data_IF_023056784285
#
_entry.id   IF_023056784285
#
_cell.length_a   1.000
_cell.length_b   1.000
_cell.length_c   1.000
_cell.angle_alpha   90.00
_cell.angle_beta   90.00
_cell.angle_gamma   90.00
#
_symmetry.space_group_name_H-M   'P 1'
#
loop_
_entity.id
_entity.type
_entity.pdbx_description
1 polymer ?
#
# COMPACT_ATOMS: atom_id res chain seq x y z
N UNK A 1 -30.47 29.11 -35.37
CA UNK A 1 -28.89 28.58 -34.78
C UNK A 1 -28.08 28.94 -35.67
N UNK A 2 -27.15 29.75 -35.66
CA UNK A 2 -25.94 30.09 -36.67
C UNK A 2 -25.25 28.53 -35.99
N UNK A 3 -24.79 28.13 -36.83
CA UNK A 3 -23.66 27.09 -37.11
C UNK A 3 -22.22 28.01 -36.91
N UNK A 4 -21.43 27.62 -36.27
CA UNK A 4 -19.93 28.21 -36.16
C UNK A 4 -18.87 27.75 -36.86
N UNK A 5 -19.50 26.41 -37.72
CA UNK A 5 -18.32 25.47 -38.05
C UNK A 5 -18.75 25.55 -39.43
N UNK A 6 -17.34 25.43 -40.48
CA UNK A 6 -17.67 25.38 -41.89
C UNK A 6 -17.77 23.98 -42.75
N UNK A 7 -18.37 24.40 -43.59
CA UNK A 7 -18.74 25.29 -44.21
C UNK A 7 -20.23 26.47 -43.75
N UNK A 8 -20.64 26.44 -43.34
CA UNK A 8 -22.13 27.04 -42.70
C UNK A 8 -21.36 28.24 -42.51
N UNK A 9 -20.28 28.54 -41.46
CA UNK A 9 -19.46 30.17 -41.28
C UNK A 9 -19.47 30.75 -42.47
N UNK A 10 -18.97 30.30 -43.74
CA UNK A 10 -18.40 31.07 -44.50
C UNK A 10 -19.27 31.96 -45.41
N UNK A 11 -20.50 31.35 -44.66
CA UNK A 11 -21.79 32.28 -46.09
C UNK A 11 -22.11 33.35 -45.19
N UNK A 12 -22.13 33.59 -43.88
CA UNK A 12 -22.40 34.66 -43.15
C UNK A 12 -21.76 36.11 -43.44
N UNK A 13 -22.48 36.88 -44.10
CA UNK A 13 -22.05 38.12 -44.57
C UNK A 13 -22.57 39.34 -43.61
N UNK A 14 -21.73 40.33 -43.05
CA UNK A 14 -22.29 41.18 -42.00
C UNK A 14 -22.44 42.35 -42.61
N UNK A 15 -22.45 43.44 -42.43
CA UNK A 15 -22.63 45.16 -43.05
C UNK A 15 -20.71 45.58 -42.34
N UNK A 16 -20.28 45.98 -43.01
CA UNK A 16 -18.63 46.50 -42.44
C UNK A 16 -19.44 48.06 -41.87
N UNK A 17 -19.24 47.90 -40.85
CA UNK A 17 -19.38 49.36 -39.67
C UNK A 17 -18.55 50.63 -39.87
N UNK A 18 -17.87 50.47 -40.87
CA UNK A 18 -16.74 51.65 -41.01
C UNK A 18 -16.84 51.90 -42.68
N UNK A 19 -17.35 51.26 -43.26
CA UNK A 19 -17.44 51.90 -45.09
C UNK A 19 -18.89 50.79 -45.66
N UNK A 20 -19.96 50.24 -44.64
CA UNK A 20 -20.99 50.03 -45.23
C UNK A 20 -21.24 48.80 -46.09
N UNK A 21 -19.97 48.23 -46.64
CA UNK A 21 -19.86 47.34 -47.51
C UNK A 21 -19.87 46.21 -47.17
N UNK A 22 -20.78 45.17 -47.62
CA UNK A 22 -20.54 43.03 -47.10
C UNK A 22 -19.24 43.06 -46.77
N UNK A 23 -18.86 42.33 -46.20
CA UNK A 23 -17.51 42.12 -45.03
C UNK A 23 -18.05 40.30 -44.78
N UNK A 24 -17.32 39.90 -45.19
CA UNK A 24 -17.08 38.35 -45.02
C UNK A 24 -16.03 38.03 -44.27
N UNK A 25 -15.93 36.84 -43.46
CA UNK A 25 -14.83 35.81 -42.80
C UNK A 25 -13.81 36.28 -43.71
N UNK A 26 -12.86 35.85 -43.21
CA UNK A 26 -11.60 35.73 -43.51
C UNK A 26 -11.07 34.13 -43.45
N UNK A 27 -10.97 33.63 -44.83
CA UNK A 27 -10.58 32.31 -45.19
C UNK A 27 -9.68 31.51 -43.86
N UNK A 28 -8.35 31.84 -43.55
CA UNK A 28 -7.42 31.81 -42.72
C UNK A 28 -8.24 31.35 -41.44
N UNK A 29 -7.32 30.54 -40.97
CA UNK A 29 -8.17 29.99 -39.36
C UNK A 29 -6.91 30.48 -38.65
N UNK A 30 -7.14 30.91 -37.43
CA UNK A 30 -6.06 30.85 -36.43
C UNK A 30 -5.30 29.67 -36.28
N UNK A 31 -4.19 29.19 -35.74
CA UNK A 31 -3.69 28.77 -34.98
C UNK A 31 -4.60 27.56 -33.84
N UNK A 32 -5.08 26.03 -33.89
CA UNK A 32 -5.66 25.73 -32.39
C UNK A 32 -5.00 25.70 -31.73
N UNK A 33 -3.67 25.31 -31.79
CA UNK A 33 -3.04 25.65 -30.36
C UNK A 33 -2.71 27.01 -29.90
N UNK A 34 -2.98 28.22 -30.88
CA UNK A 34 -3.23 29.71 -30.07
C UNK A 34 -4.64 29.32 -29.32
N UNK A 35 -5.17 29.09 -29.60
CA UNK A 35 -6.93 28.97 -28.83
C UNK A 35 -6.77 28.16 -27.66
N UNK A 36 -6.00 26.70 -28.01
CA UNK A 36 -5.36 26.07 -26.36
C UNK A 36 -4.98 26.28 -25.87
N UNK A 37 -3.71 27.33 -26.12
CA UNK A 37 -2.95 28.01 -25.31
C UNK A 37 -3.14 29.23 -24.76
N UNK A 38 -4.43 29.84 -25.60
CA UNK A 38 -5.19 30.84 -24.90
C UNK A 38 -5.77 30.15 -23.83
N UNK A 39 -6.46 29.26 -23.51
CA UNK A 39 -7.81 28.74 -22.47
C UNK A 39 -7.49 28.76 -21.25
N UNK A 40 -6.41 29.37 -20.29
CA UNK A 40 -6.57 29.72 -19.02
C UNK A 40 -7.16 31.13 -18.93
N UNK A 41 -6.94 32.26 -19.67
CA UNK A 41 -7.45 33.61 -19.88
C UNK A 41 -8.74 33.72 -20.66
N UNK A 42 -8.92 33.45 -21.80
CA UNK A 42 -9.89 33.05 -22.66
C UNK A 42 -11.29 32.26 -22.45
N UNK A 43 -10.79 31.47 -21.60
CA UNK A 43 -12.65 30.93 -20.83
C UNK A 43 -12.85 31.49 -19.96
N UNK A 44 -12.54 32.45 -19.46
CA UNK A 44 -12.83 33.94 -18.38
C UNK A 44 -13.18 34.77 -18.96
N UNK A 45 -12.93 34.86 -20.51
CA UNK A 45 -13.23 35.92 -20.78
C UNK A 45 -12.10 37.62 -20.76
N UNK A 46 -11.05 37.36 -19.97
CA UNK A 46 -10.35 37.85 -19.56
C UNK A 46 -10.12 38.63 -21.31
N UNK A 47 -9.43 40.29 -20.59
CA UNK A 47 -9.26 41.06 -20.30
C UNK A 47 -10.90 41.95 -20.24
N UNK A 48 -11.69 41.48 -20.65
CA UNK A 48 -13.04 41.76 -21.04
C UNK A 48 -13.74 41.49 -19.94
N UNK A 49 -13.99 40.54 -19.31
CA UNK A 49 -14.70 40.19 -17.74
C UNK A 49 -14.02 39.56 -16.81
N UNK A 50 -14.35 39.10 -15.62
CA UNK A 50 -13.71 38.50 -14.91
C UNK A 50 -12.28 38.58 -13.91
N UNK A 51 -11.86 39.79 -14.33
CA UNK A 51 -10.52 39.66 -13.71
C UNK A 51 -10.02 39.52 -12.51
N UNK A 52 -11.13 39.39 -11.44
CA UNK A 52 -10.54 38.97 -10.24
C UNK A 52 -10.67 37.48 -10.39
N UNK A 53 -11.71 36.89 -10.52
CA UNK A 53 -11.34 35.32 -11.16
C UNK A 53 -10.11 35.10 -11.62
N UNK A 54 -9.34 35.58 -12.81
CA UNK A 54 -8.29 35.53 -13.66
C UNK A 54 -7.15 35.80 -12.24
N UNK A 55 -7.39 36.81 -12.04
CA UNK A 55 -6.22 37.06 -10.78
C UNK A 55 -6.16 35.75 -9.48
N UNK A 56 -7.35 35.73 -9.22
CA UNK A 56 -7.23 34.04 -8.56
C UNK A 56 -6.73 32.67 -8.88
N UNK A 57 -7.09 32.51 -9.83
CA UNK A 57 -6.73 31.30 -10.72
C UNK A 57 -5.56 31.37 -11.65
N UNK A 58 -5.01 32.42 -12.27
CA UNK A 58 -3.84 32.54 -12.60
C UNK A 58 -2.28 32.47 -12.22
N UNK A 59 -1.54 31.87 -12.49
CA UNK A 59 -1.44 30.52 -13.21
C UNK A 59 -1.66 29.34 -12.52
N UNK A 60 -2.36 28.42 -13.25
CA UNK A 60 -2.89 27.47 -12.73
C UNK A 60 -2.27 26.44 -12.12
N UNK A 61 -2.81 26.24 -10.81
CA UNK A 61 -1.94 25.08 -10.08
C UNK A 61 -1.60 23.69 -10.71
N UNK A 62 -1.81 22.90 -11.56
CA UNK A 62 -1.74 22.26 -12.21
C UNK A 62 -1.96 21.48 -13.79
N UNK A 63 -1.31 21.19 -14.38
CA UNK A 63 -1.63 20.79 -15.90
C UNK A 63 -1.91 19.08 -15.96
N UNK A 64 -2.42 18.19 -16.65
CA UNK A 64 -2.48 16.61 -16.29
C UNK A 64 -2.77 16.42 -17.89
N UNK A 65 -2.07 15.92 -18.63
CA UNK A 65 -1.98 15.16 -20.06
C UNK A 65 -0.74 14.31 -20.05
N UNK A 66 -0.94 12.93 -21.56
CA UNK A 66 0.20 12.87 -21.67
C UNK A 66 1.67 13.65 -22.01
N UNK A 67 2.74 12.14 -22.45
CA UNK A 67 3.75 13.14 -22.77
C UNK A 67 4.30 13.81 -24.18
N UNK A 68 3.30 13.00 -25.16
CA UNK A 68 3.08 14.06 -26.14
C UNK A 68 2.56 15.52 -26.51
N UNK A 69 2.30 15.54 -24.95
CA UNK A 69 1.83 17.04 -25.02
C UNK A 69 2.87 18.05 -25.21
N UNK A 70 4.14 17.33 -24.40
CA UNK A 70 5.49 18.17 -24.35
C UNK A 70 5.44 19.39 -25.85
N UNK A 71 5.14 18.71 -27.13
CA UNK A 71 5.24 19.52 -28.18
C UNK A 71 3.81 19.94 -28.94
N UNK A 72 2.76 19.77 -27.97
CA UNK A 72 1.23 20.08 -28.38
C UNK A 72 1.01 21.32 -27.22
N UNK A 73 -0.50 21.19 -26.23
CA UNK A 73 -0.79 21.41 -25.60
C UNK A 73 0.06 22.45 -24.33
N UNK A 74 0.99 21.72 -23.41
CA UNK A 74 2.02 22.24 -22.86
C UNK A 74 2.91 23.08 -23.48
N UNK A 75 3.31 23.20 -24.62
CA UNK A 75 3.83 23.89 -24.88
C UNK A 75 3.31 25.39 -25.77
N UNK A 76 1.81 25.27 -26.22
CA UNK A 76 1.73 26.22 -26.42
C UNK A 76 0.66 27.29 -25.16
N UNK A 77 0.44 26.65 -24.38
CA UNK A 77 0.26 27.03 -23.02
C UNK A 77 0.93 28.10 -22.17
N UNK A 78 2.40 27.42 -22.70
CA UNK A 78 4.01 27.88 -21.75
C UNK A 78 4.35 28.77 -22.98
N UNK A 79 4.05 29.04 -23.71
CA UNK A 79 4.53 30.17 -25.14
C UNK A 79 3.26 31.14 -25.08
N UNK A 80 2.32 30.76 -25.25
CA UNK A 80 0.87 31.83 -24.81
C UNK A 80 0.96 32.57 -23.99
N UNK A 81 1.31 31.98 -22.19
CA UNK A 81 1.04 32.58 -20.97
C UNK A 81 3.03 33.63 -21.23
N UNK A 82 3.56 32.85 -21.59
CA UNK A 82 4.91 33.82 -21.42
C UNK A 82 4.75 35.09 -22.46
N UNK A 83 4.28 34.93 -23.42
CA UNK A 83 4.03 36.15 -24.30
C UNK A 83 3.19 37.16 -23.99
N UNK A 84 2.16 36.78 -23.29
CA UNK A 84 1.00 37.54 -22.92
C UNK A 84 1.33 38.49 -21.58
N UNK A 85 1.60 37.55 -20.69
CA UNK A 85 2.04 37.92 -19.68
C UNK A 85 3.12 38.11 -18.66
N UNK A 86 3.92 37.38 -19.46
CA UNK A 86 5.58 37.43 -19.15
C UNK A 86 5.85 35.92 -18.21
N UNK A 87 4.85 34.81 -17.86
CA UNK A 87 5.16 34.11 -17.03
C UNK A 87 4.34 33.13 -17.82
N UNK A 88 4.76 31.66 -16.80
CA UNK A 88 4.07 30.73 -17.35
C UNK A 88 2.29 30.72 -16.77
N UNK A 89 1.53 29.47 -18.25
CA UNK A 89 0.29 29.38 -17.44
C UNK A 89 -0.10 28.68 -16.36
N UNK A 90 1.00 27.74 -16.23
CA UNK A 90 0.79 26.53 -14.67
C UNK A 90 2.13 26.20 -13.87
N UNK A 91 1.76 26.17 -12.44
CA UNK A 91 2.95 25.95 -11.72
C UNK A 91 3.84 24.50 -12.17
N UNK A 92 2.53 23.66 -12.43
CA UNK A 92 2.89 22.26 -11.78
C UNK A 92 2.57 21.35 -13.13
N UNK A 93 3.15 20.34 -14.05
CA UNK A 93 2.80 19.69 -14.98
C UNK A 93 2.87 18.08 -14.41
N UNK A 94 1.32 17.17 -14.15
CA UNK A 94 1.33 16.15 -14.24
C UNK A 94 1.98 15.30 -15.89
N UNK A 95 2.72 14.91 -15.95
CA UNK A 95 2.58 14.38 -17.55
C UNK A 95 2.67 12.76 -17.30
N UNK A 96 1.78 12.24 -17.92
CA UNK A 96 1.62 11.04 -18.00
C UNK A 96 2.07 10.20 -18.94
N UNK A 97 2.48 8.97 -18.44
CA UNK A 97 2.93 7.71 -19.32
C UNK A 97 2.08 7.40 -20.25
N UNK A 98 2.42 6.81 -21.27
CA UNK A 98 1.37 6.19 -22.47
C UNK A 98 0.74 5.06 -22.20
N UNK A 99 -0.68 4.65 -22.38
CA UNK A 99 -1.25 3.46 -22.06
C UNK A 99 -1.55 2.51 -22.72
N UNK A 100 -0.86 1.09 -23.07
CA UNK A 100 -0.27 0.22 -23.25
C UNK A 100 -1.48 -1.08 -23.49
N UNK A 101 -1.62 -2.13 -24.48
CA UNK A 101 -2.33 -3.07 -24.49
C UNK A 101 -1.70 -4.32 -23.41
N UNK A 102 -2.14 -5.02 -23.08
CA UNK A 102 -1.79 -6.21 -21.96
C UNK A 102 -0.56 -7.15 -22.79
N UNK A 103 -0.52 -7.08 -23.77
CA UNK A 103 0.88 -7.01 -24.09
C UNK A 103 2.22 -6.18 -24.70
N UNK A 104 2.05 -5.14 -23.95
CA UNK A 104 3.05 -3.91 -23.90
C UNK A 104 3.07 -3.15 -25.10
N UNK A 105 2.56 -3.21 -26.17
CA UNK A 105 1.27 -2.45 -27.69
C UNK A 105 1.33 -1.18 -27.49
N UNK A 106 1.52 -0.27 -28.52
CA UNK A 106 1.16 1.02 -28.27
C UNK A 106 -0.44 0.59 -28.91
N UNK A 107 -1.75 0.85 -28.54
CA UNK A 107 -2.90 0.95 -28.88
C UNK A 107 -3.44 1.72 -30.35
N UNK A 108 -3.88 1.09 -31.50
CA UNK A 108 -3.90 1.76 -32.40
C UNK A 108 -5.57 1.57 -32.76
N UNK A 109 -6.35 2.13 -33.74
CA UNK A 109 -7.43 1.56 -34.51
C UNK A 109 -7.31 0.65 -35.47
N UNK A 110 -6.04 0.49 -35.95
CA UNK A 110 -5.55 -0.30 -36.95
C UNK A 110 -5.25 -1.53 -36.73
N UNK A 111 -4.60 -1.66 -35.51
CA UNK A 111 -4.15 -3.46 -34.63
C UNK A 111 -5.19 -3.96 -33.85
N UNK A 112 -6.78 -2.83 -33.85
CA UNK A 112 -7.68 -3.70 -33.11
C UNK A 112 -7.84 -4.20 -31.50
N UNK A 113 -6.56 -3.36 -31.01
CA UNK A 113 -6.06 -3.28 -29.85
C UNK A 113 -6.97 -2.24 -28.88
N UNK A 114 -7.76 -1.46 -29.32
CA UNK A 114 -7.94 -0.34 -28.71
C UNK A 114 -8.49 -0.51 -27.07
N UNK A 115 -8.87 -0.39 -26.34
CA UNK A 115 -9.57 -1.13 -25.16
C UNK A 115 -10.88 0.41 -25.16
N UNK A 116 -12.01 0.17 -25.52
CA UNK A 116 -13.04 0.79 -25.20
C UNK A 116 -13.03 1.46 -23.71
N UNK A 117 -13.09 2.63 -23.34
CA UNK A 117 -13.14 2.81 -21.80
C UNK A 117 -14.18 2.66 -20.82
N UNK A 118 -15.95 2.62 -22.29
CA UNK A 118 -16.88 2.76 -21.52
C UNK A 118 -17.30 1.22 -21.34
N UNK A 119 -17.10 0.31 -21.86
CA UNK A 119 -17.42 -0.98 -22.13
C UNK A 119 -16.08 -1.98 -21.07
N UNK A 120 -14.90 -1.29 -21.03
CA UNK A 120 -14.55 -1.46 -19.88
C UNK A 120 -14.96 -0.92 -18.29
N UNK A 121 -15.37 0.08 -18.42
CA UNK A 121 -16.62 0.33 -16.79
C UNK A 121 -17.89 -0.05 -16.90
N UNK A 122 -18.44 -0.53 -17.69
CA UNK A 122 -19.42 -1.02 -17.57
C UNK A 122 -19.23 -2.77 -17.13
N UNK A 123 -18.13 -3.58 -17.31
CA UNK A 123 -17.65 -4.76 -17.19
C UNK A 123 -17.00 -5.10 -15.91
N UNK A 124 -16.50 -3.67 -15.48
CA UNK A 124 -15.64 -3.78 -13.55
C UNK A 124 -16.03 -2.61 -13.09
N UNK A 125 -16.75 -2.02 -13.35
CA UNK A 125 -16.81 -0.26 -12.90
C UNK A 125 -15.93 0.62 -12.68
N UNK A 126 -16.77 1.81 -12.90
CA UNK A 126 -15.71 2.77 -12.80
C UNK A 126 -14.74 3.07 -11.96
N UNK A 127 -14.93 2.71 -10.80
CA UNK A 127 -14.29 3.00 -9.44
C UNK A 127 -12.65 1.86 -9.70
N UNK A 128 -13.03 0.64 -10.36
CA UNK A 128 -12.17 -0.60 -10.62
C UNK A 128 -11.06 0.07 -11.66
N UNK A 129 -11.43 0.93 -12.66
CA UNK A 129 -10.77 1.89 -13.59
C UNK A 129 -9.74 2.72 -13.44
N UNK A 130 -10.80 3.79 -12.30
CA UNK A 130 -10.04 5.12 -11.58
C UNK A 130 -8.78 4.75 -10.67
N UNK A 131 -9.41 3.68 -10.27
CA UNK A 131 -8.17 3.34 -8.73
C UNK A 131 -6.66 2.19 -9.77
N UNK A 132 -6.91 1.71 -10.48
CA UNK A 132 -6.36 1.17 -11.63
C UNK A 132 -5.35 2.32 -12.10
N UNK A 133 -6.24 2.87 -12.67
CA UNK A 133 -5.16 4.26 -13.39
C UNK A 133 -4.45 5.19 -12.23
N UNK A 134 -5.10 5.25 -11.24
CA UNK A 134 -4.57 6.08 -10.14
C UNK A 134 -3.29 5.22 -9.10
N UNK A 135 -3.77 3.92 -8.85
CA UNK A 135 -3.09 3.67 -8.03
C UNK A 135 -2.11 2.47 -8.42
N UNK A 136 -2.46 1.96 -9.32
CA UNK A 136 -1.76 0.34 -9.84
C UNK A 136 -0.29 0.33 -10.46
N UNK A 137 -0.01 1.53 -10.84
CA UNK A 137 1.26 1.88 -11.17
C UNK A 137 1.78 3.16 -11.03
N UNK A 138 3.24 3.43 -11.35
CA UNK A 138 3.84 5.20 -11.87
C UNK A 138 2.75 5.89 -12.55
N UNK A 139 2.54 6.75 -12.74
CA UNK A 139 1.42 7.77 -13.68
C UNK A 139 2.42 8.26 -14.82
N UNK A 140 4.05 8.39 -14.06
CA UNK A 140 4.97 8.62 -15.03
C UNK A 140 5.37 8.01 -15.82
N UNK A 141 5.06 6.29 -15.75
CA UNK A 141 5.33 5.54 -16.75
C UNK A 141 3.95 4.84 -17.42
N UNK A 142 4.68 4.13 -18.86
CA UNK A 142 3.56 3.79 -20.08
C UNK A 142 3.40 2.05 -19.27
N UNK A 143 2.22 2.28 -18.88
CA UNK A 143 1.24 1.24 -18.43
C UNK A 143 0.52 0.04 -19.32
N UNK A 144 0.49 -1.34 -18.82
CA UNK A 144 0.15 -2.32 -19.47
C UNK A 144 -1.84 -1.86 -18.87
N UNK A 145 -3.09 -1.85 -19.57
CA UNK A 145 -4.15 -2.10 -19.07
C UNK A 145 -4.91 -3.35 -19.95
N UNK A 146 -5.41 -3.87 -18.93
CA UNK A 146 -6.16 -4.90 -19.80
C UNK A 146 -7.26 -5.78 -18.74
N UNK A 147 -8.33 -6.56 -18.90
CA UNK A 147 -9.21 -6.89 -17.84
C UNK A 147 -8.90 -7.42 -16.84
N UNK A 148 -7.47 -8.64 -16.84
CA UNK A 148 -7.37 -9.09 -15.68
C UNK A 148 -6.87 -8.23 -14.32
N UNK A 149 -5.91 -7.22 -15.03
CA UNK A 149 -5.83 -6.09 -14.14
C UNK A 149 -6.09 -5.66 -13.10
N UNK A 150 -7.23 -5.10 -14.30
CA UNK A 150 -8.53 -4.26 -13.46
C UNK A 150 -9.51 -5.45 -12.54
N UNK A 151 -9.63 -6.62 -12.72
CA UNK A 151 -10.23 -7.62 -11.77
C UNK A 151 -9.05 -8.03 -10.92
N UNK A 152 -8.37 -7.98 -10.72
CA UNK A 152 -7.61 -8.08 -9.13
C UNK A 152 -7.25 -7.09 -8.40
N UNK A 153 -7.30 -5.72 -9.01
CA UNK A 153 -7.83 -4.51 -8.13
C UNK A 153 -9.02 -4.62 -7.44
N UNK A 154 -9.91 -5.21 -8.21
CA UNK A 154 -11.22 -5.32 -7.53
C UNK A 154 -11.34 -6.57 -6.42
N UNK A 155 -10.79 -7.66 -6.58
CA UNK A 155 -10.46 -8.52 -5.81
C UNK A 155 -9.49 -7.84 -4.38
N UNK A 156 -8.66 -7.50 -4.38
CA UNK A 156 -7.96 -7.30 -3.73
C UNK A 156 -7.85 -6.12 -2.80
N UNK A 157 -8.37 -5.11 -3.10
CA UNK A 157 -8.94 -4.18 -3.30
C UNK A 157 -10.09 -3.47 -2.51
N UNK A 158 -11.35 -3.23 -3.21
CA UNK A 158 -12.50 -2.75 -3.27
C UNK A 158 -13.56 -3.66 -2.93
N UNK A 159 -13.47 -4.83 -3.10
CA UNK A 159 -14.05 -6.36 -2.68
C UNK A 159 -13.93 -6.24 -0.84
N UNK A 160 -12.51 -6.48 -0.79
CA UNK A 160 -11.90 -6.03 0.83
C UNK A 160 -12.45 -4.84 1.87
N UNK A 161 -12.34 -3.86 1.05
CA UNK A 161 -13.25 -2.57 1.78
C UNK A 161 -14.46 -2.87 1.59
N UNK A 162 -14.91 -3.32 0.89
CA UNK A 162 -16.72 -3.15 0.60
C UNK A 162 -17.10 -4.36 2.06
N UNK A 163 -16.54 -5.56 2.12
CA UNK A 163 -16.71 -6.51 2.79
C UNK A 163 -16.69 -6.30 4.34
N UNK A 164 -15.32 -5.25 4.46
CA UNK A 164 -15.68 -4.98 5.77
C UNK A 164 -16.38 -3.66 6.46
N UNK A 165 -17.41 -2.72 5.50
CA UNK A 165 -18.21 -2.01 5.58
C UNK A 165 -19.25 -3.08 6.13
N UNK A 166 -19.45 -4.26 5.28
CA UNK A 166 -20.66 -5.40 5.04
C UNK A 166 -20.80 -5.47 6.44
N UNK A 167 -19.28 -6.21 6.98
CA UNK A 167 -19.34 -6.81 8.10
C UNK A 167 -19.31 -6.05 9.46
N UNK A 168 -19.06 -4.51 9.14
CA UNK A 168 -19.27 -3.32 10.38
C UNK A 168 -21.05 -3.20 10.09
N UNK A 169 -21.73 -2.76 9.39
CA UNK A 169 -23.15 -2.84 8.99
C UNK A 169 -24.00 -3.88 9.68
N UNK A 170 -23.70 -5.28 9.86
CA UNK A 170 -23.83 -6.54 10.19
C UNK A 170 -23.72 -6.26 11.60
N UNK A 171 -22.87 -6.26 12.06
CA UNK A 171 -22.70 -6.57 13.78
C UNK A 171 -23.28 -5.58 14.70
N UNK A 172 -23.01 -4.36 13.48
CA UNK A 172 -23.62 -2.85 14.78
C UNK A 172 -24.80 -3.12 14.64
N UNK A 173 -26.26 -3.70 13.58
CA UNK A 173 -27.30 -4.13 13.55
C UNK A 173 -27.58 -4.82 14.22
N UNK A 174 -26.82 -6.27 14.26
CA UNK A 174 -26.71 -7.20 15.79
C UNK A 174 -26.66 -6.63 17.06
N UNK A 175 -26.01 -5.54 17.29
CA UNK A 175 -25.94 -5.22 18.45
C UNK A 175 -26.57 -4.23 18.82
N UNK A 176 -27.44 -3.92 18.10
CA UNK A 176 -28.28 -2.47 18.06
C UNK A 176 -27.25 -1.56 18.53
N UNK A 177 -26.14 -1.16 17.88
CA UNK A 177 -24.96 -0.80 18.57
C UNK A 177 -25.67 0.76 17.21
N UNK A 178 -24.99 2.13 17.66
CA UNK A 178 -24.52 3.01 16.85
C UNK A 178 -23.58 4.22 16.97
N UNK A 179 -23.30 4.88 16.53
CA UNK A 179 -22.11 6.34 16.89
C UNK A 179 -22.81 7.07 18.31
N UNK A 180 -23.73 7.30 18.54
CA UNK A 180 -25.10 7.49 19.29
C UNK A 180 -24.63 6.99 20.90
N UNK A 181 -24.74 5.38 20.43
CA UNK A 181 -24.36 4.87 21.65
C UNK A 181 -23.32 5.23 22.61
N UNK A 182 -22.20 5.58 21.95
CA UNK A 182 -20.68 6.12 22.48
C UNK A 182 -20.03 4.74 22.43
N UNK A 183 -19.01 5.10 22.93
CA UNK A 183 -17.93 3.84 23.11
C UNK A 183 -16.95 4.68 24.13
N UNK A 184 -15.65 3.75 24.83
CA UNK A 184 -14.94 4.30 25.92
C UNK A 184 -14.27 4.79 24.64
N UNK A 185 -13.18 6.24 25.87
CA UNK A 185 -12.15 6.89 24.82
C UNK A 185 -10.96 5.94 24.76
N UNK A 186 -10.53 6.28 23.45
CA UNK A 186 -9.18 5.99 22.38
C UNK A 186 -8.34 5.02 23.37
N UNK A 187 -8.52 5.76 24.22
CA UNK A 187 -6.79 5.42 25.38
C UNK A 187 -7.15 4.85 26.59
N UNK A 188 -8.96 4.13 26.51
CA UNK A 188 -9.06 3.58 27.57
C UNK A 188 -9.38 1.57 26.45
N UNK A 189 -9.37 1.85 25.38
CA UNK A 189 -9.95 0.98 24.42
C UNK A 189 -8.15 -0.39 24.54
N UNK A 190 -8.38 -1.12 24.21
CA UNK A 190 -7.50 -2.58 24.15
C UNK A 190 -6.60 -1.83 22.78
N UNK A 191 -5.33 -2.11 23.18
CA UNK A 191 -4.27 -1.68 21.98
C UNK A 191 -4.25 -2.52 20.91
N UNK A 192 -5.18 -2.99 20.41
CA UNK A 192 -4.86 -3.74 19.09
C UNK A 192 -6.04 -2.03 18.38
N UNK A 193 -7.08 -1.76 19.36
CA UNK A 193 -8.32 -0.15 18.94
C UNK A 193 -6.77 0.86 18.84
N UNK A 194 -6.34 0.88 19.66
CA UNK A 194 -5.66 2.22 19.83
C UNK A 194 -4.31 2.33 18.01
N UNK A 195 -4.12 0.72 17.92
CA UNK A 195 -2.63 1.03 17.08
C UNK A 195 -3.86 1.24 15.69
N UNK A 196 -5.29 0.25 15.18
CA UNK A 196 -5.72 0.78 14.42
C UNK A 196 -6.32 2.32 13.80
N UNK A 197 -6.10 2.71 15.06
CA UNK A 197 -7.02 3.84 14.48
C UNK A 197 -6.01 5.33 14.76
N UNK A 198 -4.53 4.44 15.37
CA UNK A 198 -3.00 5.42 15.27
C UNK A 198 -2.86 5.19 13.76
N UNK A 199 -2.83 3.99 12.69
CA UNK A 199 -2.79 3.84 11.57
C UNK A 199 -3.25 4.59 10.99
N UNK A 200 -4.59 4.79 10.85
CA UNK A 200 -5.97 5.23 9.88
C UNK A 200 -5.11 6.86 10.17
N UNK A 201 -4.92 7.54 11.10
CA UNK A 201 -4.46 9.02 11.63
C UNK A 201 -3.21 9.17 10.45
N UNK A 202 -2.57 8.11 10.74
CA UNK A 202 -1.17 7.90 9.77
C UNK A 202 -1.44 7.69 8.11
N UNK A 203 -2.33 6.78 7.87
CA UNK A 203 -2.84 6.95 6.19
C UNK A 203 -3.23 8.20 6.01
N UNK A 204 -4.36 8.74 6.77
CA UNK A 204 -4.87 10.45 6.81
C UNK A 204 -3.87 11.08 6.09
N UNK A 205 -2.90 10.90 6.77
CA UNK A 205 -1.54 12.76 6.67
C UNK A 205 -0.60 11.65 5.56
N UNK A 206 -0.28 10.40 5.31
CA UNK A 206 0.56 9.94 4.45
C UNK A 206 0.04 10.13 3.35
N UNK A 207 -1.16 9.67 3.11
CA UNK A 207 -2.27 10.05 1.72
C UNK A 207 -2.15 11.56 1.26
N UNK A 208 -2.47 12.32 2.36
CA UNK A 208 -2.69 14.20 1.95
C UNK A 208 -1.24 14.42 1.26
N UNK A 209 -0.26 14.12 2.17
CA UNK A 209 1.27 14.58 1.66
C UNK A 209 1.41 14.05 0.27
N UNK A 210 0.78 12.42 -0.07
CA UNK A 210 1.23 11.62 -1.36
C UNK A 210 0.71 12.93 -2.40
N UNK A 211 -0.48 13.11 -2.27
CA UNK A 211 -1.75 13.27 -3.41
C UNK A 211 -1.39 14.97 -3.36
N UNK A 212 -1.01 15.81 -2.28
CA UNK A 212 -0.21 17.30 -2.41
C UNK A 212 1.34 17.02 -3.26
N UNK A 213 1.81 16.57 -3.51
CA UNK A 213 2.75 15.74 -4.17
C UNK A 213 2.78 15.30 -5.41
N UNK A 214 1.77 14.99 -5.96
CA UNK A 214 0.84 14.16 -6.92
C UNK A 214 1.28 13.21 -7.01
N UNK A 215 1.58 12.14 -6.18
CA UNK A 215 2.57 10.92 -5.49
C UNK A 215 0.94 9.45 -5.62
N UNK A 216 0.00 9.77 -6.53
CA UNK A 216 -1.24 9.07 -6.65
C UNK A 216 -0.76 7.55 -6.34
N UNK A 217 0.32 6.95 -6.57
CA UNK A 217 0.28 5.68 -6.58
C UNK A 217 0.58 5.51 -4.90
N UNK A 218 1.58 6.44 -4.68
CA UNK A 218 1.82 6.18 -3.26
C UNK A 218 0.93 6.30 -2.00
N UNK A 219 -0.24 7.18 -2.64
CA UNK A 219 -1.37 7.04 -1.71
C UNK A 219 -2.16 5.80 -1.97
N UNK A 220 -2.16 5.60 -2.86
CA UNK A 220 -3.47 4.48 -3.27
C UNK A 220 -2.79 3.16 -2.86
N UNK A 221 -1.16 2.87 -2.57
CA UNK A 221 -0.55 1.95 -1.88
C UNK A 221 -0.95 1.79 -0.39
N UNK A 222 -0.87 3.15 0.38
CA UNK A 222 -0.62 3.54 1.50
C UNK A 222 -2.60 2.63 1.94
N UNK A 223 -3.54 3.18 0.98
CA UNK A 223 -4.45 2.64 1.40
C UNK A 223 -5.13 1.65 1.05
N UNK A 224 -4.85 0.68 0.24
CA UNK A 224 -4.31 -0.85 0.09
C UNK A 224 -3.86 -1.77 1.43
N UNK A 225 -2.60 -1.03 2.05
CA UNK A 225 -2.16 -1.76 2.76
C UNK A 225 -3.45 -1.61 4.14
N UNK A 226 -3.62 -0.78 4.49
CA UNK A 226 -4.67 -0.27 5.30
C UNK A 226 -5.50 -0.93 5.41
N UNK A 227 -6.16 -1.22 4.25
CA UNK A 227 -7.81 -1.60 4.15
C UNK A 227 -7.18 -3.33 4.16
N UNK A 228 -6.12 -3.80 3.62
CA UNK A 228 -6.27 -5.20 4.09
C UNK A 228 -5.42 -5.38 5.73
N UNK A 229 -5.00 -4.80 5.95
CA UNK A 229 -4.39 -4.63 7.91
C UNK A 229 -5.87 -4.43 8.48
N UNK A 230 -7.07 -3.71 8.20
CA UNK A 230 -8.40 -3.32 8.57
C UNK A 230 -8.95 -4.78 8.87
N UNK A 231 -9.09 -5.29 7.64
CA UNK A 231 -9.79 -6.48 7.27
C UNK A 231 -8.86 -8.03 7.61
N UNK A 232 -7.79 -8.29 7.37
CA UNK A 232 -7.41 -9.53 7.15
C UNK A 232 -6.45 -9.52 8.70
N UNK A 233 -6.24 -8.41 9.36
CA UNK A 233 -5.48 -8.17 10.82
C UNK A 233 -6.34 -7.85 11.57
N UNK A 234 -6.96 -6.70 11.85
CA UNK A 234 -8.16 -6.19 12.52
C UNK A 234 -9.35 -7.14 13.08
N UNK A 235 -10.15 -6.90 11.96
CA UNK A 235 -11.45 -7.52 11.93
C UNK A 235 -11.42 -8.80 12.10
N UNK A 236 -10.36 -9.67 12.27
CA UNK A 236 -10.32 -11.51 11.70
C UNK A 236 -9.90 -11.53 13.68
N UNK A 237 -9.00 -10.88 13.70
CA UNK A 237 -8.37 -10.88 15.73
C UNK A 237 -9.26 -10.52 16.14
N UNK A 238 -10.21 -9.45 16.22
CA UNK A 238 -11.27 -8.65 16.66
C UNK A 238 -12.76 -9.80 16.53
N UNK A 239 -12.64 -10.77 15.63
CA UNK A 239 -13.70 -11.07 15.39
C UNK A 239 -14.94 -11.86 16.48
N UNK A 240 -14.48 -12.06 17.65
CA UNK A 240 -15.01 -12.71 18.60
C UNK A 240 -15.91 -11.51 19.35
N UNK A 241 -14.87 -10.61 19.93
CA UNK A 241 -15.65 -9.27 20.47
C UNK A 241 -16.65 -8.86 19.50
N UNK A 242 -16.76 -8.28 17.76
CA UNK A 242 -17.60 -8.32 17.32
C UNK A 242 -18.97 -9.21 17.63
N UNK A 243 -18.52 -10.55 17.87
CA UNK A 243 -19.84 -11.30 18.25
C UNK A 243 -20.47 -10.80 19.27
N UNK A 244 -19.82 -10.53 20.45
CA UNK A 244 -20.45 -10.41 22.14
C UNK A 244 -20.47 -8.95 21.96
N UNK A 245 -20.99 -8.22 20.88
CA UNK A 245 -21.33 -7.09 20.71
C UNK A 245 -20.41 -5.65 21.63
N UNK A 246 -18.82 -5.90 21.51
CA UNK A 246 -18.25 -5.27 22.06
C UNK A 246 -17.89 -3.79 21.51
N UNK A 247 -18.87 -2.52 22.38
CA UNK A 247 -18.48 -1.54 21.54
C UNK A 247 -17.63 -0.59 21.24
N UNK A 248 -16.09 -0.88 22.11
CA UNK A 248 -14.93 -0.66 21.68
C UNK A 248 -14.44 -0.99 19.95
N UNK A 249 -14.75 -2.28 19.66
CA UNK A 249 -14.76 -2.74 18.48
C UNK A 249 -15.69 -2.22 17.47
N UNK A 250 -16.70 -2.24 17.94
CA UNK A 250 -17.44 -1.36 17.00
C UNK A 250 -17.39 -0.36 16.61
N UNK A 251 -17.03 1.01 17.63
CA UNK A 251 -16.74 2.31 17.60
C UNK A 251 -15.22 2.19 16.55
N UNK A 252 -14.59 1.62 17.19
CA UNK A 252 -13.10 1.70 16.74
C UNK A 252 -12.95 1.18 15.23
N UNK A 253 -14.03 0.00 14.37
CA UNK A 253 -14.14 -0.06 13.05
C UNK A 253 -14.71 1.13 12.39
N UNK A 254 -15.92 1.42 12.65
CA UNK A 254 -16.84 2.22 12.09
C UNK A 254 -15.52 3.70 12.33
N UNK A 255 -15.12 4.22 12.87
CA UNK A 255 -14.09 5.43 13.13
C UNK A 255 -13.21 5.06 12.15
N UNK A 256 -12.35 3.98 12.27
CA UNK A 256 -11.05 3.72 11.06
C UNK A 256 -12.04 3.61 9.54
N UNK A 257 -13.12 3.23 9.48
CA UNK A 257 -14.13 3.14 8.05
C UNK A 257 -14.46 4.76 7.63
N UNK A 258 -14.36 4.87 8.78
CA UNK A 258 -15.15 6.74 8.34
C UNK A 258 -13.60 7.32 7.31
N UNK A 259 -12.66 7.54 8.73
CA UNK A 259 -11.24 8.12 7.83
C UNK A 259 -10.79 7.49 6.59
N UNK A 260 -10.66 5.90 6.51
CA UNK A 260 -10.34 5.34 5.34
C UNK A 260 -11.50 6.16 3.68
N UNK A 261 -12.74 5.73 4.41
CA UNK A 261 -13.73 5.90 3.08
C UNK A 261 -13.62 7.66 2.69
N UNK A 262 -13.26 8.65 3.60
CA UNK A 262 -12.80 9.81 3.21
C UNK A 262 -11.48 10.19 2.09
N UNK A 263 -10.43 9.23 2.78
CA UNK A 263 -9.37 9.35 1.99
C UNK A 263 -9.69 8.08 0.80
N UNK A 264 -10.66 7.80 0.25
CA UNK A 264 -10.82 6.63 -0.79
C UNK A 264 -11.46 7.73 -1.68
N UNK A 265 -12.37 8.50 -1.19
CA UNK A 265 -13.75 9.28 -2.21
C UNK A 265 -12.85 9.98 -3.35
N UNK A 266 -11.08 10.22 -3.18
CA UNK A 266 -10.44 11.14 -4.67
C UNK A 266 -10.42 9.91 -5.26
N UNK A 267 -9.83 8.98 -4.65
CA UNK A 267 -9.89 7.48 -6.00
C UNK A 267 -10.92 6.83 -6.16
N UNK A 268 -11.86 6.70 -5.69
CA UNK A 268 -13.16 5.88 -5.95
C UNK A 268 -14.51 6.30 -5.42
N UNK A 269 -14.83 7.47 -6.17
CA UNK A 269 -15.66 8.27 -5.85
C UNK A 269 -17.25 7.60 -5.83
N UNK A 270 -17.46 6.73 -6.18
CA UNK A 270 -18.91 5.92 -6.23
C UNK A 270 -18.61 5.02 -5.24
N UNK A 271 -17.96 4.20 -4.67
CA UNK A 271 -18.06 3.09 -3.85
C UNK A 271 -17.87 4.01 -2.34
N UNK A 272 -16.90 5.04 -2.47
CA UNK A 272 -16.95 5.57 -1.14
C UNK A 272 -18.30 6.62 -0.76
N UNK A 273 -19.08 7.04 -1.93
CA UNK A 273 -20.07 7.88 -1.84
C UNK A 273 -21.34 7.10 -1.43
N UNK A 274 -21.58 6.15 -1.69
CA UNK A 274 -22.38 4.63 -1.14
C UNK A 274 -22.26 4.34 0.37
N UNK A 275 -20.70 3.71 0.44
CA UNK A 275 -20.34 3.51 2.12
C UNK A 275 -21.40 4.50 3.15
N UNK A 276 -20.63 6.50 2.45
CA UNK A 276 -21.18 7.81 2.98
C UNK A 276 -22.30 7.44 3.47
N UNK A 277 -22.98 7.49 2.59
CA UNK A 277 -24.54 7.42 2.60
C UNK A 277 -25.04 6.42 3.59
N UNK A 278 -24.49 4.73 3.55
CA UNK A 278 -25.44 3.75 4.03
C UNK A 278 -25.03 3.75 5.61
N UNK A 279 -23.48 4.24 5.58
CA UNK A 279 -23.32 3.80 6.72
C UNK A 279 -23.05 5.10 7.62
N UNK A 280 -22.49 6.08 7.52
CA UNK A 280 -22.47 7.50 8.10
C UNK A 280 -23.72 8.45 8.30
N UNK A 281 -24.09 8.75 6.83
CA UNK A 281 -24.76 9.61 6.92
C UNK A 281 -26.69 9.00 7.72
N UNK A 282 -26.46 7.58 6.92
CA UNK A 282 -27.94 7.00 7.93
C UNK A 282 -27.82 6.88 9.28
N UNK A 283 -26.48 7.40 9.81
CA UNK A 283 -26.36 7.08 11.57
C UNK A 283 -26.39 8.54 12.51
N UNK A 284 -26.07 9.37 11.03
CA UNK A 284 -25.58 10.97 11.70
C UNK A 284 -26.77 12.13 10.55
N UNK A 285 -27.70 12.45 10.87
CA UNK A 285 -27.99 13.72 9.77
C UNK A 285 -27.35 15.12 10.13
N UNK A 286 -26.51 15.18 10.11
CA UNK A 286 -25.80 16.26 10.62
C UNK A 286 -24.59 16.02 9.70
N UNK A 287 -24.30 14.62 9.16
CA UNK A 287 -22.91 14.35 8.03
C UNK A 287 -23.37 15.27 6.89
N UNK A 288 -22.42 15.70 6.20
CA UNK A 288 -22.65 16.21 4.82
C UNK A 288 -23.44 15.56 4.15
N UNK A 289 -24.11 16.13 3.09
CA UNK A 289 -25.00 15.62 2.43
C UNK A 289 -24.08 14.81 0.89
N UNK A 290 -23.06 14.65 0.91
CA UNK A 290 -22.22 13.80 0.45
C UNK A 290 -20.86 13.21 0.61
N UNK A 291 -19.97 12.51 0.39
CA UNK A 291 -18.82 12.28 1.20
C UNK A 291 -17.87 13.31 0.43
N UNK A 292 -17.94 13.61 -0.84
CA UNK A 292 -17.46 14.84 -1.37
C UNK A 292 -17.68 16.07 -1.10
N UNK A 293 -18.54 16.79 -0.10
CA UNK A 293 -18.68 17.47 0.50
C UNK A 293 -17.47 17.73 1.99
N UNK A 294 -17.53 16.76 2.30
CA UNK A 294 -16.92 16.62 3.84
C UNK A 294 -15.34 17.04 3.38
N UNK A 295 -14.84 17.44 4.69
CA UNK A 295 -13.46 17.81 4.96
C UNK A 295 -13.07 16.35 4.96
N UNK A 296 -11.66 16.79 4.69
CA UNK A 296 -10.22 15.64 4.75
C UNK A 296 -10.31 15.13 6.56
N UNK A 297 -9.67 14.34 6.43
CA UNK A 297 -9.73 13.56 8.10
C UNK A 297 -9.19 14.47 9.05
N UNK A 298 -9.60 15.15 9.98
CA UNK A 298 -8.67 15.86 10.67
C UNK A 298 -7.61 15.67 11.26
N UNK A 299 -6.79 15.66 11.23
CA UNK A 299 -5.55 15.07 13.03
C UNK A 299 -5.09 15.70 13.98
N UNK A 300 -5.70 16.70 14.36
CA UNK A 300 -5.72 17.54 15.18
C UNK A 300 -6.12 17.15 16.52
N UNK A 301 -6.72 16.19 16.75
CA UNK A 301 -7.19 15.32 18.32
C UNK A 301 -6.23 13.60 18.01
N UNK A 302 -5.77 13.57 16.46
CA UNK A 302 -5.43 12.25 16.76
C UNK A 302 -3.83 11.95 17.03
N UNK A 303 -4.17 10.57 17.38
CA UNK A 303 -2.77 9.96 18.41
C UNK A 303 -1.89 9.35 17.20
N UNK A 304 -0.66 9.65 17.15
CA UNK A 304 -0.06 9.13 16.29
C UNK A 304 0.68 8.31 16.96
N UNK A 305 0.94 6.81 17.22
CA UNK A 305 1.34 6.25 17.97
C UNK A 305 3.14 5.35 17.08
N UNK A 306 3.90 5.87 17.19
CA UNK A 306 5.19 5.36 16.37
C UNK A 306 5.65 4.27 16.81
N UNK A 307 5.96 4.40 17.92
CA UNK A 307 5.98 2.94 19.72
C UNK A 307 4.97 1.78 19.43
N UNK A 308 4.05 1.90 18.98
CA UNK A 308 2.54 1.26 18.94
C UNK A 308 2.82 0.22 17.61
N UNK A 309 2.97 1.36 16.66
CA UNK A 309 3.03 0.81 15.14
C UNK A 309 4.50 -0.66 15.23
N UNK A 310 5.60 0.08 15.72
CA UNK A 310 6.74 -1.06 15.83
C UNK A 310 6.49 -1.96 16.80
N UNK A 311 5.71 -1.68 17.47
CA UNK A 311 5.29 -2.99 18.53
C UNK A 311 4.64 -4.13 17.84
N UNK A 312 3.02 -3.54 17.09
CA UNK A 312 2.31 -4.52 16.26
C UNK A 312 2.53 -4.59 14.84
N UNK A 313 4.29 -4.39 14.62
CA UNK A 313 4.95 -4.77 13.69
C UNK A 313 5.92 -5.84 14.11
N UNK A 314 6.29 -5.97 14.90
CA UNK A 314 7.26 -7.06 15.71
C UNK A 314 6.05 -8.14 15.50
N UNK A 315 5.28 -7.82 16.35
CA UNK A 315 4.01 -8.87 16.59
C UNK A 315 3.81 -9.59 15.32
N UNK A 316 3.46 -9.28 14.28
CA UNK A 316 3.16 -9.78 13.07
C UNK A 316 4.26 -10.70 12.00
N UNK A 317 5.32 -10.41 12.67
CA UNK A 317 6.90 -10.43 11.91
C UNK A 317 6.78 -11.93 12.42
N UNK A 318 7.08 -12.48 14.08
CA UNK A 318 6.70 -13.29 14.77
C UNK A 318 5.49 -13.77 14.58
N UNK A 319 4.41 -13.48 14.43
CA UNK A 319 3.24 -14.17 14.03
C UNK A 319 3.38 -15.22 12.56
N UNK A 320 3.81 -14.40 11.53
CA UNK A 320 4.41 -15.16 10.59
C UNK A 320 5.49 -16.12 10.28
N UNK A 321 6.53 -15.69 11.05
CA UNK A 321 7.78 -17.13 11.52
C UNK A 321 7.29 -18.09 12.53
N UNK A 322 6.63 -18.35 13.23
CA UNK A 322 5.54 -19.05 13.96
C UNK A 322 4.67 -19.83 13.11
N UNK A 323 3.96 -18.90 12.00
CA UNK A 323 3.10 -19.87 11.24
C UNK A 323 3.73 -20.50 10.69
N UNK A 324 4.99 -20.39 9.58
CA UNK A 324 6.22 -20.74 8.99
C UNK A 324 6.67 -21.75 9.29
N UNK A 325 7.11 -21.60 11.09
CA UNK A 325 7.30 -22.79 11.32
C UNK A 325 6.46 -24.29 11.70
N UNK A 326 5.26 -23.86 11.71
CA UNK A 326 3.93 -24.96 12.12
C UNK A 326 3.96 -25.22 10.52
N UNK A 327 3.97 -24.62 9.54
CA UNK A 327 3.74 -24.87 8.03
C UNK A 327 5.23 -26.37 7.97
N UNK A 328 6.27 -26.25 8.51
CA UNK A 328 7.70 -26.46 7.89
C UNK A 328 7.08 -27.94 8.47
N UNK A 329 6.62 -28.16 9.48
CA UNK A 329 6.37 -29.23 10.62
C UNK A 329 5.24 -29.76 10.25
N UNK A 330 4.04 -29.22 8.80
CA UNK A 330 2.69 -29.99 9.02
C UNK A 330 1.76 -30.02 9.69
N UNK A 331 2.38 -28.89 10.76
CA UNK A 331 1.39 -29.08 11.95
C UNK A 331 0.36 -28.17 11.58
N UNK A 332 -1.38 -28.20 11.75
CA UNK A 332 -2.15 -27.23 11.43
C UNK A 332 -2.30 -26.37 12.46
N UNK A 333 -2.34 -25.15 11.92
CA UNK A 333 -2.63 -23.87 12.87
C UNK A 333 -3.47 -24.35 14.06
N UNK A 334 -4.64 -25.11 13.82
CA UNK A 334 -6.36 -25.28 15.04
C UNK A 334 -5.79 -26.02 15.89
N UNK A 335 -4.31 -26.86 15.43
CA UNK A 335 -3.92 -28.13 16.71
C UNK A 335 -3.40 -26.79 17.69
N UNK A 336 -3.82 -26.72 19.07
CA UNK A 336 -3.40 -25.93 19.76
C UNK A 336 -2.33 -26.72 20.42
N UNK A 337 -0.83 -26.05 21.01
CA UNK A 337 0.46 -26.42 21.48
C UNK A 337 0.61 -25.88 22.53
N UNK A 338 1.94 -26.36 23.33
CA UNK A 338 2.07 -25.85 24.68
C UNK A 338 2.58 -24.48 24.82
N UNK A 339 3.81 -24.46 23.84
CA UNK A 339 4.12 -23.37 23.77
C UNK A 339 5.09 -22.60 23.08
N UNK A 340 5.47 -21.66 22.60
CA UNK A 340 6.66 -20.85 21.91
C UNK A 340 7.51 -19.99 22.57
N UNK A 341 8.62 -20.41 21.95
CA UNK A 341 9.70 -19.40 22.27
C UNK A 341 10.30 -18.36 20.68
N UNK A 342 10.65 -16.89 21.50
CA UNK A 342 10.54 -15.94 20.89
C UNK A 342 12.22 -15.22 21.18
N UNK A 343 12.48 -15.07 19.88
CA UNK A 343 13.90 -14.51 20.30
C UNK A 343 13.81 -13.17 18.88
N UNK A 344 13.56 -12.05 19.40
CA UNK A 344 13.65 -10.93 18.45
C UNK A 344 14.03 -9.55 19.50
N UNK A 345 14.90 -8.85 18.43
CA UNK A 345 14.76 -7.19 18.99
C UNK A 345 13.75 -6.63 19.98
N UNK A 346 13.52 -6.16 20.85
CA UNK A 346 12.63 -5.64 21.35
C UNK A 346 11.10 -6.56 22.02
N UNK A 347 11.78 -7.52 21.24
CA UNK A 347 10.20 -8.52 22.42
C UNK A 347 10.46 -8.44 23.97
N UNK A 348 11.09 -8.65 24.76
CA UNK A 348 11.07 -8.71 26.43
C UNK A 348 10.49 -7.28 26.73
N UNK A 349 10.38 -6.77 25.77
CA UNK A 349 9.53 -4.79 25.88
C UNK A 349 7.93 -4.73 25.74
N UNK A 350 7.76 -6.28 24.80
CA UNK A 350 5.97 -5.93 24.24
C UNK A 350 5.32 -5.86 25.75
N UNK A 351 4.13 -4.93 25.33
CA UNK A 351 3.17 -5.55 26.34
C UNK A 351 2.40 -6.88 26.21
N UNK A 352 1.93 -7.11 27.61
CA UNK A 352 1.12 -8.21 27.73
C UNK A 352 0.23 -8.64 26.80
N UNK A 353 -0.34 -7.58 26.52
CA UNK A 353 -1.45 -7.78 25.35
C UNK A 353 -1.06 -8.40 24.19
N UNK A 354 0.07 -7.25 23.53
CA UNK A 354 0.19 -7.79 22.53
C UNK A 354 1.34 -9.31 22.27
N UNK A 355 1.39 -9.51 23.41
CA UNK A 355 2.27 -11.27 23.99
C UNK A 355 0.80 -12.00 23.63
N UNK A 356 -0.19 -11.48 23.86
CA UNK A 356 -1.13 -12.68 23.91
C UNK A 356 -1.74 -12.66 22.87
N UNK A 357 -1.61 -11.53 21.82
CA UNK A 357 -2.25 -11.53 20.60
C UNK A 357 -1.24 -12.68 19.29
N UNK A 358 -0.08 -12.66 20.17
CA UNK A 358 0.80 -13.71 19.78
C UNK A 358 0.63 -15.38 19.79
N UNK A 359 0.02 -15.58 21.24
CA UNK A 359 -0.43 -16.79 21.66
C UNK A 359 -1.46 -17.38 20.88
N UNK A 360 -2.23 -15.98 20.64
CA UNK A 360 -3.77 -16.39 20.56
C UNK A 360 -3.49 -16.87 18.82
N UNK A 361 -2.50 -16.39 18.13
CA UNK A 361 -2.45 -16.15 16.54
C UNK A 361 -1.85 -17.74 15.95
N UNK A 362 -1.26 -18.10 17.00
CA UNK A 362 0.09 -19.20 16.86
C UNK A 362 -0.66 -20.51 17.45
N UNK A 363 -1.74 -19.87 18.13
CA UNK A 363 -2.83 -21.02 18.72
C UNK A 363 -2.08 -22.03 19.70
N UNK A 364 -1.15 -21.17 20.93
CA UNK A 364 -0.33 -21.91 22.02
C UNK A 364 -0.81 -21.26 23.37
N UNK A 365 -0.70 -21.92 24.57
CA UNK A 365 -0.50 -21.65 25.75
C UNK A 365 -0.08 -20.83 26.22
N UNK A 366 0.76 -20.69 25.92
CA UNK A 366 1.71 -19.11 26.40
C UNK A 366 3.12 -18.90 25.32
N UNK A 367 3.49 -17.66 25.18
CA UNK A 367 4.88 -17.55 24.34
C UNK A 367 5.98 -16.72 25.84
N UNK A 368 6.65 -17.52 25.30
CA UNK A 368 8.42 -17.27 26.18
C UNK A 368 9.35 -16.61 25.63
N UNK A 369 10.33 -15.71 26.36
CA UNK A 369 11.47 -15.57 25.52
C UNK A 369 12.70 -16.76 25.31
N UNK A 370 12.51 -16.93 24.36
CA UNK A 370 14.02 -17.67 23.83
C UNK A 370 15.43 -17.30 24.17
N UNK A 371 15.67 -18.19 25.36
CA UNK A 371 17.06 -18.08 26.20
C UNK A 371 18.16 -18.56 24.98
N UNK A 372 19.46 -17.63 25.67
CA UNK A 372 20.65 -18.05 25.20
C UNK A 372 21.05 -19.68 25.04
N UNK A 373 20.68 -20.00 25.96
CA UNK A 373 21.13 -22.00 26.53
C UNK A 373 20.02 -22.24 26.08
N UNK A 374 18.91 -22.20 25.23
CA UNK A 374 18.08 -23.27 24.72
C UNK A 374 18.15 -24.28 23.74
N UNK A 375 19.45 -24.17 23.08
CA UNK A 375 20.06 -25.28 22.54
C UNK A 375 18.74 -26.28 21.15
N UNK A 376 17.77 -25.58 21.07
CA UNK A 376 16.68 -25.72 20.29
C UNK A 376 17.33 -26.37 18.83
N UNK A 377 18.50 -25.90 18.05
CA UNK A 377 18.92 -26.62 17.00
C UNK A 377 20.29 -27.44 16.56
N UNK A 378 19.94 -28.37 16.46
CA UNK A 378 21.78 -29.44 16.20
C UNK A 378 22.33 -28.89 14.69
N UNK A 379 23.02 -28.00 15.36
CA UNK A 379 24.10 -27.60 14.17
C UNK A 379 24.83 -28.66 13.88
N UNK A 380 24.69 -29.03 12.15
CA UNK A 380 25.93 -30.17 11.71
C UNK A 380 26.91 -29.48 10.60
N UNK A 381 27.83 -29.50 11.23
CA UNK A 381 29.04 -28.80 10.03
C UNK A 381 29.49 -29.71 9.43
N UNK A 382 29.58 -29.76 8.21
CA UNK A 382 30.04 -30.70 7.05
C UNK A 382 31.43 -30.19 6.36
N UNK A 383 32.24 -30.53 6.34
CA UNK A 383 33.52 -30.17 5.27
C UNK A 383 33.23 -29.85 3.85
N UNK A 384 33.50 -28.70 3.11
CA UNK A 384 33.11 -28.33 2.09
C UNK A 384 34.26 -29.01 0.97
N UNK A 385 34.22 -30.57 0.67
CA UNK A 385 35.64 -31.14 -0.16
C UNK A 385 35.67 -30.71 -1.12
N UNK A 386 34.86 -29.75 -1.64
CA UNK A 386 35.10 -28.96 -3.58
C UNK A 386 35.59 -27.74 -2.88
N UNK A 387 35.87 -26.91 -1.95
CA UNK A 387 36.22 -25.46 -1.64
C UNK A 387 37.74 -25.91 -1.16
N UNK A 388 37.40 -26.85 -0.28
CA UNK A 388 38.75 -27.42 0.66
C UNK A 388 39.83 -27.76 -0.02
N UNK A 389 39.57 -28.26 -1.77
CA UNK A 389 40.15 -29.11 -2.12
C UNK A 389 40.89 -28.33 -3.15
N UNK A 390 40.72 -27.04 -3.44
CA UNK A 390 40.79 -25.74 -4.15
C UNK A 390 42.38 -25.17 -3.41
N UNK A 391 41.93 -25.27 -2.02
CA UNK A 391 42.83 -24.65 -0.92
C UNK A 391 43.86 -25.38 -0.91
N UNK A 392 43.67 -26.72 -0.04
CA UNK A 392 44.57 -27.63 0.29
C UNK A 392 44.96 -28.38 -0.38
N UNK A 393 44.86 -29.23 -1.39
CA UNK A 393 45.09 -29.97 -1.99
C UNK A 393 45.13 -31.04 -1.22
N UNK A 394 46.13 -31.86 -1.50
CA UNK A 394 46.27 -33.18 -0.67
C UNK A 394 46.28 -33.52 0.70
N UNK A 395 46.25 -32.12 1.66
CA UNK A 395 45.94 -32.36 3.03
C UNK A 395 44.21 -31.81 3.06
N UNK A 396 43.64 -31.91 2.16
CA UNK A 396 42.01 -31.91 2.55
C UNK A 396 41.99 -32.66 3.10
N UNK A 397 41.95 -33.80 3.21
CA UNK A 397 41.60 -34.88 4.29
C UNK A 397 41.67 -34.43 5.59
N UNK A 398 43.04 -34.51 5.81
CA UNK A 398 43.43 -33.97 7.44
C UNK A 398 42.61 -32.67 7.71
N UNK A 399 42.53 -31.90 6.93
CA UNK A 399 41.68 -30.36 7.29
C UNK A 399 40.57 -30.64 7.71
N UNK A 400 39.76 -31.52 6.32
CA UNK A 400 38.19 -32.28 6.66
C UNK A 400 38.08 -32.97 8.09
N UNK A 401 38.72 -33.38 8.54
CA UNK A 401 39.43 -34.36 10.05
C UNK A 401 39.10 -33.27 10.91
N UNK A 402 39.90 -32.28 11.56
CA UNK A 402 39.80 -31.49 11.99
C UNK A 402 38.84 -30.59 12.13
N UNK A 403 38.17 -29.84 10.85
CA UNK A 403 36.65 -29.63 11.02
C UNK A 403 35.82 -30.67 11.42
N UNK A 404 35.44 -31.57 11.47
CA UNK A 404 34.72 -32.57 12.09
C UNK A 404 35.00 -33.05 13.50
N UNK A 405 35.78 -32.52 14.13
CA UNK A 405 36.48 -33.17 14.95
C UNK A 405 36.30 -31.92 16.34
N UNK A 406 36.03 -30.22 15.96
CA UNK A 406 35.50 -29.55 16.47
C UNK A 406 34.04 -29.09 16.75
N UNK A 407 33.40 -28.99 18.06
CA UNK A 407 31.80 -28.99 18.17
C UNK A 407 31.22 -27.89 16.93
N UNK A 408 30.19 -28.40 16.58
CA UNK A 408 29.45 -28.11 15.49
C UNK A 408 29.15 -26.40 15.39
N UNK A 409 28.61 -25.87 16.94
CA UNK A 409 28.28 -24.71 16.86
C UNK A 409 28.75 -23.70 17.40
N UNK A 410 29.84 -24.11 17.47
CA UNK A 410 31.24 -23.20 17.99
C UNK A 410 32.10 -22.68 16.88
N UNK A 411 31.75 -23.76 16.02
CA UNK A 411 32.61 -23.48 14.97
C UNK A 411 31.77 -22.31 13.72
N UNK A 412 30.63 -22.78 14.09
CA UNK A 412 29.62 -21.80 12.65
C UNK A 412 29.57 -20.75 13.12
N UNK A 413 29.22 -20.42 14.44
CA UNK A 413 29.25 -19.42 15.46
C UNK A 413 30.08 -18.37 14.95
N UNK A 414 31.80 -18.88 15.15
CA UNK A 414 32.73 -18.20 15.37
C UNK A 414 33.09 -17.79 13.89
N UNK A 415 33.03 -18.72 12.71
CA UNK A 415 32.70 -18.25 11.01
C UNK A 415 32.03 -17.12 10.37
N UNK A 416 30.60 -17.19 11.63
CA UNK A 416 29.40 -15.93 10.93
C UNK A 416 30.07 -14.53 12.10
N UNK A 417 30.75 -14.89 13.17
CA UNK A 417 30.93 -13.35 13.95
C UNK A 417 32.17 -12.92 13.71
N UNK A 418 32.99 -13.94 13.17
CA UNK A 418 34.53 -12.99 12.80
C UNK A 418 34.79 -13.43 11.28
N UNK A 419 34.21 -13.90 10.82
CA UNK A 419 34.27 -14.34 8.83
C UNK A 419 35.27 -15.37 8.39
N UNK A 420 36.16 -16.52 9.95
CA UNK A 420 36.67 -17.46 9.98
C UNK A 420 37.31 -18.62 11.26
N UNK A 421 37.54 -19.30 11.16
CA UNK A 421 38.09 -19.96 12.56
C UNK A 421 39.05 -20.80 12.25
N UNK A 422 40.19 -21.06 13.62
CA UNK A 422 41.57 -20.75 13.13
C UNK A 422 41.42 -22.41 13.76
N UNK A 423 42.00 -23.56 12.89
CA UNK A 423 42.30 -25.03 13.14
C UNK A 423 43.83 -24.83 13.46
N UNK A 424 43.88 -26.26 14.49
CA UNK A 424 45.48 -26.89 14.26
C UNK A 424 45.25 -27.94 13.34
N UNK A 425 45.77 -28.11 12.64
CA UNK A 425 46.48 -29.11 11.45
C UNK A 425 47.78 -29.67 11.41
N UNK A 426 48.11 -30.47 11.69
CA UNK A 426 49.22 -30.79 11.94
C UNK A 426 50.75 -30.15 12.73
N UNK A 427 49.98 -29.45 13.43
CA UNK A 427 50.73 -28.56 14.21
C UNK A 427 51.49 -26.58 13.49
N UNK A 428 50.69 -26.93 12.40
CA UNK A 428 50.11 -26.00 11.83
C UNK A 428 48.63 -24.70 11.77
N UNK A 429 48.42 -23.78 12.30
CA UNK A 429 47.75 -23.00 12.18
C UNK A 429 46.94 -22.35 10.71
N UNK A 430 45.45 -22.83 10.49
CA UNK A 430 44.75 -22.75 9.20
C UNK A 430 43.54 -22.46 9.46
N UNK A 431 42.93 -21.18 8.87
CA UNK A 431 42.18 -20.37 9.17
C UNK A 431 41.09 -21.05 8.07
N UNK A 432 39.73 -21.61 8.51
CA UNK A 432 38.50 -22.02 7.45
C UNK A 432 37.70 -20.95 7.99
N UNK A 433 37.23 -20.87 6.41
CA UNK A 433 35.76 -19.48 6.09
C UNK A 433 34.53 -20.72 5.88
N UNK A 434 33.78 -19.41 5.50
CA UNK A 434 32.30 -20.32 5.48
C UNK A 434 32.40 -20.90 4.35
N UNK A 435 32.82 -20.59 3.24
CA UNK A 435 32.64 -21.33 1.80
C UNK A 435 33.22 -22.56 2.26
N UNK A 436 34.20 -22.99 3.00
CA UNK A 436 35.25 -24.52 3.70
C UNK A 436 34.07 -25.20 4.02
N UNK A 437 32.78 -24.50 4.78
CA UNK A 437 32.19 -25.58 5.36
C UNK A 437 30.71 -25.83 4.60
N UNK A 438 29.83 -26.38 5.18
CA UNK A 438 28.34 -26.29 4.82
C UNK A 438 27.83 -26.61 6.44
N UNK A 439 27.42 -25.59 6.53
CA UNK A 439 26.74 -25.79 8.48
C UNK A 439 25.03 -25.73 7.66
N UNK A 440 24.52 -27.32 8.32
CA UNK A 440 23.24 -27.49 8.88
C UNK A 440 23.05 -27.15 9.53
N UNK A 441 21.95 -26.60 9.49
CA UNK A 441 20.58 -26.48 11.32
C UNK A 441 19.69 -27.26 11.00
N UNK A 442 19.46 -27.97 11.89
CA UNK A 442 18.18 -28.79 12.10
C UNK A 442 17.27 -28.62 13.51
N UNK A 443 16.05 -28.33 13.56
CA UNK A 443 15.23 -28.34 14.99
C UNK A 443 15.74 -29.59 15.71
N UNK A 444 15.81 -29.40 16.69
CA UNK A 444 15.64 -30.97 18.01
C UNK A 444 14.55 -31.19 17.96
N UNK A 445 14.72 -32.95 18.19
CA UNK A 445 13.42 -33.09 18.42
C UNK A 445 12.22 -32.83 19.28
N UNK A 446 11.21 -32.99 18.97
CA UNK A 446 9.64 -31.90 19.03
C UNK A 446 9.97 -30.81 19.24
N UNK A 447 11.00 -30.29 18.67
CA UNK A 447 11.01 -28.56 18.31
C UNK A 447 10.84 -28.28 16.71
N UNK A 448 10.37 -27.39 16.51
CA UNK A 448 10.37 -26.65 14.67
C UNK A 448 10.24 -25.47 15.32
N UNK A 449 11.50 -24.64 13.89
CA UNK A 449 12.14 -23.78 14.39
C UNK A 449 11.76 -22.71 12.68
N UNK A 450 11.69 -21.52 13.22
CA UNK A 450 11.78 -20.81 11.36
C UNK A 450 12.53 -19.58 12.37
N UNK A 451 13.52 -18.72 11.21
CA UNK A 451 14.59 -17.59 11.52
C UNK A 451 14.40 -16.59 10.18
N UNK A 452 14.05 -15.49 10.26
CA UNK A 452 14.77 -14.66 9.94
C UNK A 452 15.48 -13.76 10.05
N UNK A 453 17.05 -13.27 9.86
CA UNK A 453 17.39 -12.09 10.23
C UNK A 453 17.86 -12.77 11.81
N UNK A 454 17.55 -11.41 12.45
CA UNK A 454 17.66 -11.32 13.74
C UNK A 454 16.69 -12.06 14.91
N UNK A 455 15.37 -12.60 13.93
CA UNK A 455 14.22 -12.70 14.57
C UNK A 455 14.15 -14.47 14.33
N UNK A 456 13.56 -15.16 15.38
CA UNK A 456 13.23 -16.33 15.86
C UNK A 456 12.56 -17.06 16.10
N UNK A 457 11.60 -17.74 15.45
CA UNK A 457 10.05 -18.15 16.47
C UNK A 457 10.60 -20.41 16.72
N UNK A 458 10.20 -20.52 17.85
CA UNK A 458 10.52 -22.05 18.35
C UNK A 458 9.35 -22.27 18.64
N UNK A 459 9.24 -23.61 18.13
CA UNK A 459 7.38 -24.07 18.83
C UNK A 459 7.55 -25.24 19.01
N UNK A 460 7.12 -25.78 20.11
CA UNK A 460 7.44 -27.35 21.20
C UNK A 460 5.89 -27.93 20.37
N UNK A 461 5.86 -29.04 19.73
CA UNK A 461 5.56 -29.91 18.88
C UNK A 461 5.19 -30.94 19.93
N UNK A 462 5.00 -30.99 21.32
CA UNK A 462 4.85 -32.17 22.00
C UNK A 462 3.02 -32.03 22.22
N UNK A 463 2.66 -33.22 22.28
CA UNK A 463 1.10 -32.95 22.36
C UNK A 463 1.01 -33.78 23.46
N UNK A 464 0.33 -33.21 24.75
CA UNK A 464 -0.02 -34.38 25.66
C UNK A 464 -1.77 -34.26 25.68
N UNK A 465 -1.69 -34.78 27.13
CA UNK A 465 -3.64 -35.09 26.95
C UNK A 465 -4.13 -33.89 27.81
N UNK A 466 -3.30 -32.78 27.89
CA UNK A 466 -3.83 -31.77 28.92
C UNK A 466 -3.72 -30.28 27.87
N UNK A 467 -3.60 -30.74 26.09
CA UNK A 467 -3.74 -29.87 25.46
C UNK A 467 -5.01 -29.82 24.68
#
# INVERSE_FOLDING_TARGET
DLDPHRPFVDDVAIQCPECENTAHRVPEVIDCWYDSGAMPFAALGYPRKNAEQFAQQYPADFICEAIDQTRGWFYSLMAVGTLVFGESSYKNVVCLGHILDEDGRKMSKHLGNVLEPIPLMDTHGADAVRWFMLASGSPWQARRVGHTAIADVVRRTLLTYWNTVSFQSLYARTAEWSPATGAPATGERPLIDQWVLSEAARVARDVDDALDNFDTQRGGRILAEYIDDLSNWYVRRSRRRFWDGDESALATLHEALHTVTLCLAPYTPFIAERVWQDLFRATDDQAPISVHLASWPSLENATINDDLRDNMALVRRVVELGRAARAASSVKTRQPLSRALVSAPGWAQLPDELVAEVADELNVRVVEVLGEEAGLVDVVVKPNFRELGKRFGKHTPVVAQAITDVEPATLANSVRASGSFSLMVDGNSEDVYADDIIVTESPREGWTVASDAEESVAIDLHIDDEL
#
